data_IF_104605336072
#
_entry.id   IF_104605336072
#
_cell.length_a   1.000
_cell.length_b   1.000
_cell.length_c   1.000
_cell.angle_alpha   90.00
_cell.angle_beta   90.00
_cell.angle_gamma   90.00
#
_symmetry.space_group_name_H-M   'P 1'
#
loop_
_entity.id
_entity.type
_entity.pdbx_description
1 polymer ?
#
# COMPACT_ATOMS: atom_id res chain seq x y z
N UNK A 1 15.63 -6.68 17.69
CA UNK A 1 14.69 -5.44 18.19
C UNK A 1 14.67 -4.67 16.21
N UNK A 2 13.48 -4.10 16.40
CA UNK A 2 13.26 -3.91 14.99
C UNK A 2 14.10 -2.81 14.31
N UNK A 3 14.97 -2.33 13.20
CA UNK A 3 15.83 -1.74 12.62
C UNK A 3 14.82 -0.32 11.94
N UNK A 4 14.32 0.51 12.75
CA UNK A 4 13.53 1.60 12.50
C UNK A 4 13.80 1.96 11.34
N UNK A 5 15.70 2.52 11.36
CA UNK A 5 16.40 3.14 10.48
C UNK A 5 15.99 2.89 8.84
N UNK A 6 16.25 1.11 8.83
CA UNK A 6 16.21 0.35 7.35
C UNK A 6 14.81 0.97 6.91
N UNK A 7 14.06 0.08 7.68
CA UNK A 7 11.96 0.20 7.91
C UNK A 7 11.94 1.64 6.78
N UNK A 8 12.98 2.64 7.52
CA UNK A 8 12.25 4.26 6.82
C UNK A 8 12.81 4.65 5.72
N UNK A 9 14.33 3.97 5.60
CA UNK A 9 15.14 4.57 4.07
C UNK A 9 14.35 3.40 2.94
N UNK A 10 13.93 2.15 3.17
CA UNK A 10 13.11 1.80 2.19
C UNK A 10 11.59 2.05 1.94
N UNK A 11 11.04 2.85 2.74
CA UNK A 11 9.66 3.65 2.66
C UNK A 11 10.50 4.84 1.65
N UNK A 12 11.37 5.44 2.00
CA UNK A 12 12.01 6.76 1.52
C UNK A 12 11.93 6.29 0.16
N UNK A 13 12.62 5.00 -0.41
CA UNK A 13 13.65 4.59 -1.78
C UNK A 13 12.11 4.53 -2.64
N UNK A 14 11.04 3.86 -1.96
CA UNK A 14 9.66 3.56 -2.75
C UNK A 14 8.86 5.09 -3.10
N UNK A 15 9.04 6.18 -1.68
CA UNK A 15 7.66 7.21 -2.13
C UNK A 15 9.31 8.52 -3.17
N UNK A 16 10.10 8.39 -3.10
CA UNK A 16 11.15 9.73 -4.16
C UNK A 16 11.51 9.64 -5.11
N UNK A 17 12.05 7.85 -5.78
CA UNK A 17 12.63 7.68 -7.00
C UNK A 17 11.94 6.44 -7.88
N UNK A 18 11.82 7.13 -9.26
CA UNK A 18 12.03 5.68 -10.29
C UNK A 18 13.38 5.26 -10.72
N UNK A 19 13.65 4.35 -11.29
CA UNK A 19 14.84 4.15 -11.74
C UNK A 19 15.61 4.67 -12.16
N UNK A 20 15.02 5.76 -13.13
CA UNK A 20 15.65 6.64 -13.59
C UNK A 20 16.19 8.05 -12.72
N UNK A 21 16.08 8.01 -11.58
CA UNK A 21 16.39 9.06 -10.89
C UNK A 21 15.38 10.08 -10.30
N UNK A 22 14.30 10.08 -11.27
CA UNK A 22 13.22 10.90 -11.35
C UNK A 22 12.75 11.58 -9.97
N UNK A 23 12.52 11.85 -9.29
CA UNK A 23 11.77 12.83 -7.54
C UNK A 23 10.24 12.54 -8.00
N UNK A 24 9.35 11.93 -6.89
CA UNK A 24 8.07 11.65 -7.65
C UNK A 24 7.23 12.71 -6.61
N UNK A 25 7.75 12.69 -5.19
CA UNK A 25 6.51 13.11 -4.27
C UNK A 25 7.52 14.84 -3.05
N UNK A 26 8.63 14.89 -3.48
CA UNK A 26 9.46 15.63 -2.28
C UNK A 26 10.79 15.60 -3.05
N UNK A 27 11.00 16.97 -3.47
CA UNK A 27 12.54 17.59 -4.28
C UNK A 27 13.17 17.88 -2.97
N UNK A 28 12.92 18.14 -1.47
CA UNK A 28 13.39 19.42 -0.14
C UNK A 28 13.03 18.72 0.87
N UNK A 29 13.54 18.51 2.08
CA UNK A 29 13.45 18.36 3.30
C UNK A 29 12.54 19.01 3.95
N UNK A 30 11.69 20.15 3.62
CA UNK A 30 10.88 21.04 3.98
C UNK A 30 9.34 20.12 3.97
N UNK A 31 9.21 19.94 2.13
CA UNK A 31 8.56 19.20 1.29
C UNK A 31 8.44 17.76 2.42
N UNK A 32 9.05 17.22 2.50
CA UNK A 32 9.58 15.46 2.91
C UNK A 32 8.87 15.79 4.17
N UNK A 33 9.27 16.55 5.15
CA UNK A 33 8.64 16.74 6.53
C UNK A 33 6.95 17.04 6.46
N UNK A 34 6.72 18.05 5.76
CA UNK A 34 5.38 18.36 5.37
C UNK A 34 4.66 17.07 4.84
N UNK A 35 4.96 16.56 4.02
CA UNK A 35 4.04 14.98 3.57
C UNK A 35 4.17 13.67 5.08
N UNK A 36 4.95 14.15 5.26
CA UNK A 36 4.75 13.18 6.61
C UNK A 36 4.34 13.38 7.68
N UNK A 37 4.65 14.47 8.21
CA UNK A 37 3.46 14.91 8.33
C UNK A 37 1.68 15.02 8.44
N UNK A 38 1.45 15.02 7.09
CA UNK A 38 0.12 14.94 6.51
C UNK A 38 -0.24 13.79 6.86
N UNK A 39 0.80 12.76 6.27
CA UNK A 39 0.77 11.38 6.58
C UNK A 39 -0.06 10.46 8.33
N UNK A 40 1.03 11.33 9.15
CA UNK A 40 1.02 11.02 10.38
C UNK A 40 -0.63 11.19 10.87
N UNK A 41 -1.10 12.69 10.68
CA UNK A 41 -2.22 13.31 11.34
C UNK A 41 -3.51 11.93 10.19
N UNK A 42 -2.94 11.94 9.56
CA UNK A 42 -4.18 10.72 8.30
C UNK A 42 -4.13 9.27 9.50
N UNK A 43 -3.17 9.00 9.86
CA UNK A 43 -3.41 7.96 10.79
C UNK A 43 -4.06 8.55 12.26
N UNK A 44 -4.47 9.18 12.39
CA UNK A 44 -4.73 9.87 13.41
C UNK A 44 -4.00 10.51 14.45
N UNK A 45 -2.44 10.55 14.47
CA UNK A 45 -1.71 11.50 15.09
C UNK A 45 -2.11 12.66 15.53
N UNK A 46 -1.74 12.85 17.19
CA UNK A 46 -2.03 14.73 16.95
C UNK A 46 -0.77 15.77 15.77
N UNK A 47 -1.00 16.71 16.10
CA UNK A 47 0.40 17.36 15.38
C UNK A 47 1.18 17.45 16.27
N UNK A 48 1.27 17.25 17.47
CA UNK A 48 2.27 17.53 18.94
C UNK A 48 3.01 16.04 18.57
N UNK A 49 2.59 15.03 18.41
CA UNK A 49 2.62 13.61 18.56
C UNK A 49 3.74 13.37 16.74
N UNK A 50 2.79 14.04 15.87
CA UNK A 50 3.54 14.01 14.55
C UNK A 50 5.18 14.71 14.80
N UNK A 51 4.83 15.51 15.28
CA UNK A 51 6.12 16.65 15.10
C UNK A 51 7.36 15.69 15.86
N UNK A 52 6.88 15.07 17.20
CA UNK A 52 7.64 14.18 18.14
C UNK A 52 8.74 12.50 17.10
N UNK A 53 7.63 12.71 16.08
CA UNK A 53 8.03 11.27 15.50
C UNK A 53 9.07 11.91 14.72
N UNK A 54 8.82 12.72 13.77
CA UNK A 54 9.67 13.23 12.63
C UNK A 54 10.84 14.31 13.17
N UNK A 55 10.62 14.05 14.59
CA UNK A 55 12.12 15.01 15.28
C UNK A 55 13.27 13.90 15.49
N UNK A 56 12.42 12.65 15.66
CA UNK A 56 13.21 11.34 16.17
C UNK A 56 13.65 10.92 14.67
N UNK A 57 12.94 10.43 14.05
CA UNK A 57 13.22 10.23 12.43
C UNK A 57 14.58 10.48 11.81
N UNK A 58 13.86 12.01 11.19
CA UNK A 58 15.03 12.91 10.71
C UNK A 58 16.00 13.77 11.50
N UNK A 59 15.78 12.87 13.22
CA UNK A 59 16.94 13.60 13.99
C UNK A 59 17.44 15.14 13.92
N UNK A 60 15.71 15.36 13.76
CA UNK A 60 16.22 17.33 13.97
C UNK A 60 16.41 17.55 15.41
N UNK A 61 16.90 18.98 15.40
CA UNK A 61 17.53 19.66 16.74
C UNK A 61 16.00 19.97 17.65
N UNK A 62 15.66 20.31 17.13
CA UNK A 62 14.11 20.55 17.44
C UNK A 62 12.61 19.94 16.81
N UNK A 63 11.44 19.61 17.23
CA UNK A 63 10.41 19.27 16.29
C UNK A 63 10.09 19.91 15.55
N UNK A 64 9.67 19.50 14.46
CA UNK A 64 9.86 20.89 13.16
C UNK A 64 7.80 21.38 13.48
N UNK A 65 8.17 22.69 13.07
CA UNK A 65 6.76 23.51 12.93
C UNK A 65 6.10 23.30 12.03
N UNK A 66 4.80 23.03 11.77
CA UNK A 66 4.42 23.10 10.03
C UNK A 66 3.43 24.43 10.33
N UNK A 67 3.87 25.50 9.45
CA UNK A 67 2.63 26.53 9.20
C UNK A 67 1.64 25.68 8.29
N UNK A 68 0.41 26.51 8.98
CA UNK A 68 -1.04 25.81 7.97
C UNK A 68 -0.72 26.48 6.89
N UNK A 69 -0.65 25.29 5.96
CA UNK A 69 -0.12 25.56 4.58
C UNK A 69 -1.37 26.70 3.88
N UNK A 70 -0.75 28.07 2.92
CA UNK A 70 -1.33 28.84 2.27
C UNK A 70 -1.53 27.36 1.11
N UNK A 71 -0.90 25.95 0.56
CA UNK A 71 -1.36 25.87 -0.57
C UNK A 71 -2.33 24.70 -0.01
N UNK A 72 -3.72 24.64 -0.87
CA UNK A 72 -4.56 23.44 -0.55
C UNK A 72 -4.21 22.19 -1.59
N UNK A 73 -2.86 21.53 -1.26
CA UNK A 73 -3.02 20.18 -1.85
C UNK A 73 -4.06 19.31 -1.55
N UNK A 74 -5.07 18.37 -2.41
CA UNK A 74 -5.50 17.67 -2.02
C UNK A 74 -4.99 16.43 -2.13
N UNK A 75 -4.47 16.01 -1.82
CA UNK A 75 -2.99 14.95 -1.37
C UNK A 75 -3.81 13.76 -1.10
N UNK A 76 -5.14 13.99 0.19
CA UNK A 76 -5.96 13.21 1.00
C UNK A 76 -5.86 12.09 -0.41
N UNK A 77 -6.96 12.76 -1.88
CA UNK A 77 -7.19 11.96 -2.50
C UNK A 77 -6.74 11.00 -3.56
N UNK A 78 -5.69 11.25 -3.20
CA UNK A 78 -4.77 10.69 -4.50
C UNK A 78 -3.93 9.11 -4.13
N UNK A 79 -5.07 7.93 -5.01
CA UNK A 79 -4.33 6.57 -4.44
C UNK A 79 -3.39 5.98 -4.10
N UNK A 80 -2.72 6.16 -4.38
CA UNK A 80 -0.82 6.43 -3.62
C UNK A 80 -0.61 6.65 -2.74
N UNK A 81 -1.35 7.29 -2.17
CA UNK A 81 -0.94 8.25 -0.85
C UNK A 81 -2.28 7.37 0.23
N UNK A 82 -2.93 6.79 -0.29
CA UNK A 82 -4.25 5.69 0.36
C UNK A 82 -3.97 4.37 0.64
N UNK A 83 -3.48 4.14 -0.34
CA UNK A 83 -2.59 3.02 -0.47
C UNK A 83 -1.39 2.49 0.91
N UNK A 84 -0.47 3.61 0.95
CA UNK A 84 0.85 3.88 1.35
C UNK A 84 0.09 3.97 2.81
N UNK A 85 -0.86 4.66 3.40
CA UNK A 85 -1.25 5.11 4.61
C UNK A 85 -2.32 3.66 4.82
N UNK A 86 -2.79 2.74 4.20
CA UNK A 86 -3.60 1.91 4.39
C UNK A 86 -2.45 0.51 4.57
N UNK A 87 -1.37 0.42 4.38
CA UNK A 87 -0.13 -0.45 4.12
C UNK A 87 0.30 -0.31 5.66
N UNK A 88 0.60 0.60 6.40
CA UNK A 88 0.92 1.45 7.21
C UNK A 88 0.19 0.94 8.60
N UNK A 89 -1.26 1.26 8.41
CA UNK A 89 -2.30 0.76 8.90
C UNK A 89 -2.08 -0.40 9.50
N UNK A 90 -2.58 -1.52 7.97
CA UNK A 90 -1.99 -2.57 8.52
C UNK A 90 -0.92 -3.60 9.04
N UNK A 91 0.25 -2.70 8.97
CA UNK A 91 1.70 -2.60 9.90
C UNK A 91 1.43 -2.84 11.57
N UNK A 92 1.02 -1.50 11.41
CA UNK A 92 0.50 -1.17 13.16
C UNK A 92 -0.37 -2.17 13.88
N UNK A 93 -1.11 -2.94 13.01
CA UNK A 93 -2.07 -3.34 13.53
C UNK A 93 -1.65 -4.76 13.61
N UNK A 94 -0.80 -5.29 12.74
CA UNK A 94 0.02 -6.60 13.00
C UNK A 94 0.70 -6.91 14.17
N UNK A 95 1.21 -5.34 14.41
CA UNK A 95 2.42 -5.34 15.37
C UNK A 95 1.43 -5.00 16.66
N UNK A 96 0.95 -4.18 16.83
CA UNK A 96 -0.40 -3.60 17.88
C UNK A 96 -1.32 -4.43 18.24
N UNK A 97 -1.97 -4.69 17.70
CA UNK A 97 -3.09 -5.68 17.86
C UNK A 97 -3.19 -6.95 18.24
N UNK A 98 -3.56 -7.46 19.58
CA UNK A 98 -3.34 -8.47 19.98
C UNK A 98 -3.96 -9.72 18.73
N UNK A 99 -4.94 -10.02 18.41
CA UNK A 99 -5.82 -10.82 17.66
C UNK A 99 -5.04 -10.26 16.08
N UNK A 100 -4.96 -9.12 15.38
CA UNK A 100 -3.99 -9.30 14.10
C UNK A 100 -2.63 -9.33 14.08
N UNK A 101 -1.64 -9.94 15.62
CA UNK A 101 -0.46 -10.68 15.78
C UNK A 101 -0.60 -11.73 15.60
N UNK A 102 -1.69 -12.91 15.82
CA UNK A 102 -1.41 -14.52 16.59
C UNK A 102 -2.47 -14.36 14.91
N UNK A 103 -2.99 -13.93 13.80
CA UNK A 103 -3.48 -14.30 12.46
C UNK A 103 -2.33 -15.47 11.64
N UNK A 104 -2.86 -16.80 11.18
CA UNK A 104 -2.04 -17.56 10.43
C UNK A 104 -2.21 -17.18 8.97
N UNK A 105 -1.40 -17.25 7.57
CA UNK A 105 -2.23 -17.45 6.41
C UNK A 105 -3.01 -18.14 6.18
N UNK A 106 -3.12 -19.06 7.08
CA UNK A 106 -4.22 -20.41 6.56
C UNK A 106 -5.40 -19.72 7.71
N UNK A 107 -5.75 -18.89 8.49
CA UNK A 107 -6.94 -18.15 8.85
C UNK A 107 -7.49 -17.24 8.29
N UNK A 108 -6.36 -16.38 7.25
CA UNK A 108 -6.72 -15.39 6.40
C UNK A 108 -7.16 -15.95 5.08
N UNK A 109 -6.66 -17.16 5.10
CA UNK A 109 -7.86 -18.19 3.86
C UNK A 109 -8.94 -18.36 4.03
N UNK A 110 -9.49 -18.69 5.56
CA UNK A 110 -10.79 -18.74 5.75
C UNK A 110 -11.57 -17.39 5.87
N UNK A 111 -10.80 -16.21 6.13
CA UNK A 111 -11.15 -14.89 6.17
C UNK A 111 -11.80 -14.74 4.76
N UNK A 112 -10.64 -14.79 4.10
CA UNK A 112 -10.83 -14.02 2.74
C UNK A 112 -12.10 -14.74 1.73
N UNK A 113 -12.01 -15.75 2.43
CA UNK A 113 -13.44 -16.34 1.52
C UNK A 113 -14.95 -16.09 2.00
N UNK A 114 -14.93 -15.48 3.33
CA UNK A 114 -16.03 -14.83 3.85
C UNK A 114 -15.80 -13.09 2.81
N UNK A 115 -14.56 -12.85 2.89
CA UNK A 115 -15.19 -11.54 2.56
C UNK A 115 -15.28 -11.55 1.01
N UNK A 116 -14.91 -12.24 0.31
CA UNK A 116 -15.34 -12.87 -1.15
C UNK A 116 -16.79 -13.12 -1.51
N UNK A 117 -17.37 -13.57 -0.45
CA UNK A 117 -18.47 -14.47 -0.54
C UNK A 117 -19.72 -12.75 0.13
N UNK A 118 -18.75 -11.76 0.46
CA UNK A 118 -19.80 -10.69 0.85
C UNK A 118 -19.49 -9.73 -0.39
N UNK A 119 -18.72 -9.62 -1.26
CA UNK A 119 -17.81 -8.88 -2.21
C UNK A 119 -19.44 -9.36 -3.30
N UNK A 120 -19.55 -10.56 -3.11
CA UNK A 120 -19.88 -11.91 -4.39
C UNK A 120 -21.64 -11.06 -3.91
N UNK A 121 -22.09 -10.53 -2.84
CA UNK A 121 -23.55 -10.14 -2.42
C UNK A 121 -23.48 -8.96 -2.89
N UNK A 122 -22.61 -8.29 -2.37
CA UNK A 122 -22.44 -6.61 -2.94
C UNK A 122 -22.90 -6.47 -4.18
N UNK A 123 -21.86 -6.97 -5.29
CA UNK A 123 -22.25 -7.23 -6.89
C UNK A 123 -23.17 -7.15 -7.24
N UNK A 124 -24.04 -8.71 -6.45
CA UNK A 124 -25.21 -9.18 -6.96
C UNK A 124 -26.34 -8.29 -6.54
N UNK A 125 -26.47 -7.25 -5.54
CA UNK A 125 -27.41 -6.29 -5.29
C UNK A 125 -27.42 -4.77 -6.04
N UNK A 126 -25.98 -4.79 -6.62
CA UNK A 126 -25.40 -3.33 -6.85
C UNK A 126 -25.48 -2.77 -5.91
N UNK A 127 -24.50 -2.89 -4.83
CA UNK A 127 -24.55 -2.22 -3.75
C UNK A 127 -23.13 -1.77 -4.10
N UNK A 128 -22.91 -0.63 -4.57
CA UNK A 128 -21.94 -0.06 -4.91
C UNK A 128 -20.89 0.53 -3.38
N UNK A 129 -21.83 1.15 -2.67
CA UNK A 129 -21.25 1.21 -1.24
C UNK A 129 -20.48 0.24 -0.70
N UNK A 130 -20.70 -1.01 -0.74
CA UNK A 130 -20.96 -2.41 0.29
C UNK A 130 -19.18 -3.28 -0.80
N UNK A 131 -19.45 -2.44 -2.29
CA UNK A 131 -18.41 -2.86 -2.94
C UNK A 131 -17.34 -2.26 -2.94
N UNK A 132 -17.15 -1.29 -2.40
CA UNK A 132 -16.04 -0.39 -2.38
C UNK A 132 -15.37 -1.28 -0.98
N UNK A 133 -16.37 -1.36 0.05
CA UNK A 133 -15.81 -2.11 1.63
C UNK A 133 -15.03 -3.18 1.52
N UNK A 134 -16.24 -4.23 0.73
CA UNK A 134 -15.51 -5.01 0.60
C UNK A 134 -14.32 -5.98 0.10
N UNK A 135 -13.74 -4.98 -1.38
CA UNK A 135 -12.73 -5.02 -1.76
C UNK A 135 -11.31 -4.25 -0.99
N UNK A 136 -11.97 -3.08 0.10
CA UNK A 136 -10.94 -2.70 1.02
C UNK A 136 -10.66 -4.08 1.84
N UNK A 137 -11.88 -5.29 2.21
CA UNK A 137 -11.02 -6.10 3.28
C UNK A 137 -10.67 -7.26 2.58
N UNK A 138 -10.30 -7.63 1.27
CA UNK A 138 -9.89 -7.90 0.59
C UNK A 138 -8.29 -7.56 0.75
N UNK A 139 -8.23 -6.09 0.02
CA UNK A 139 -6.82 -5.44 0.08
C UNK A 139 -5.70 -5.85 1.94
N UNK A 140 -6.96 -5.54 3.28
CA UNK A 140 -6.31 -5.98 3.96
C UNK A 140 -6.09 -7.18 4.36
N UNK A 141 -6.18 -8.24 4.17
CA UNK A 141 -6.08 -9.63 4.08
C UNK A 141 -4.59 -10.04 3.18
N UNK A 142 -4.46 -8.83 1.80
CA UNK A 142 -3.69 -9.69 0.87
C UNK A 142 -2.48 -8.56 1.41
N UNK A 143 -2.29 -7.38 2.17
CA UNK A 143 -1.07 -6.56 2.70
C UNK A 143 -1.00 -7.36 4.27
N UNK A 144 -1.81 -8.41 4.87
CA UNK A 144 -1.93 -8.84 5.74
C UNK A 144 -0.80 -10.01 5.90
N UNK A 145 -1.22 -10.98 5.08
CA UNK A 145 0.00 -12.02 3.73
C UNK A 145 1.06 -11.10 3.75
N UNK A 146 1.48 -10.59 3.22
CA UNK A 146 2.51 -9.69 2.63
C UNK A 146 3.43 -9.28 3.52
N UNK A 147 2.28 -8.37 4.82
CA UNK A 147 3.42 -8.49 6.28
C UNK A 147 3.98 -9.52 6.73
N UNK A 148 3.08 -10.79 6.86
CA UNK A 148 3.56 -11.88 7.37
C UNK A 148 4.28 -12.71 7.00
N UNK A 149 4.59 -12.62 5.57
CA UNK A 149 6.07 -12.93 4.73
C UNK A 149 7.13 -12.36 5.08
N UNK A 150 6.86 -10.99 5.15
CA UNK A 150 7.72 -9.89 5.40
C UNK A 150 8.86 -10.82 6.98
N UNK A 151 7.90 -10.78 7.84
CA UNK A 151 7.71 -11.38 9.01
C UNK A 151 9.00 -12.60 9.23
N UNK A 152 8.75 -13.44 8.37
CA UNK A 152 9.31 -14.46 8.45
C UNK A 152 10.25 -14.57 7.06
N UNK A 153 11.31 -13.26 7.08
CA UNK A 153 11.97 -13.49 5.59
C UNK A 153 12.39 -13.93 4.72
N UNK A 154 10.61 -14.09 4.09
CA UNK A 154 10.27 -14.92 2.86
C UNK A 154 10.10 -14.45 1.82
N UNK A 155 9.60 -13.47 1.78
CA UNK A 155 9.10 -12.21 0.61
C UNK A 155 8.57 -10.80 1.19
N UNK A 156 8.79 -9.94 0.29
CA UNK A 156 8.10 -8.35 0.78
C UNK A 156 6.77 -8.10 -0.37
N UNK A 157 5.77 -7.55 -0.32
CA UNK A 157 5.02 -6.29 -0.63
C UNK A 157 5.72 -6.08 -2.14
N UNK A 158 6.74 -5.88 -2.40
CA UNK A 158 7.43 -5.59 -3.26
C UNK A 158 7.30 -6.25 -4.68
N UNK A 159 7.92 -7.61 -3.94
CA UNK A 159 8.26 -9.12 -4.80
C UNK A 159 6.50 -9.11 -5.39
N UNK A 160 5.53 -9.31 -4.44
CA UNK A 160 3.87 -9.64 -5.05
C UNK A 160 3.75 -8.95 -6.07
N UNK A 161 3.86 -7.74 -5.98
CA UNK A 161 3.41 -6.53 -6.89
C UNK A 161 4.49 -6.52 -8.34
N UNK A 162 5.54 -6.89 -8.02
CA UNK A 162 6.74 -6.89 -9.35
C UNK A 162 6.16 -8.67 -9.88
N UNK A 163 6.33 -9.51 -9.35
CA UNK A 163 5.57 -11.42 -9.85
C UNK A 163 4.17 -10.81 -10.51
N UNK A 164 3.16 -10.02 -9.96
CA UNK A 164 1.70 -9.83 -10.37
C UNK A 164 2.29 -8.75 -11.65
N UNK A 165 2.75 -7.47 -11.67
CA UNK A 165 3.08 -6.68 -12.82
C UNK A 165 3.28 -7.47 -13.75
N UNK A 166 4.62 -8.10 -13.58
CA UNK A 166 5.38 -9.17 -14.64
C UNK A 166 4.59 -10.21 -15.44
N UNK A 167 3.73 -11.04 -14.85
CA UNK A 167 2.62 -11.73 -14.97
C UNK A 167 1.62 -11.00 -15.72
N UNK A 168 1.13 -9.96 -15.28
CA UNK A 168 -0.14 -9.11 -15.94
C UNK A 168 0.51 -9.20 -17.74
N UNK A 169 2.01 -7.98 -17.78
CA UNK A 169 2.41 -7.87 -18.69
C UNK A 169 2.66 -9.10 -20.01
N UNK A 170 3.31 -9.93 -19.26
CA UNK A 170 3.58 -11.18 -20.14
C UNK A 170 2.29 -12.17 -21.05
N UNK A 171 1.37 -12.08 -20.16
CA UNK A 171 0.26 -12.44 -20.34
C UNK A 171 -0.68 -11.89 -21.14
N UNK A 172 -0.44 -10.56 -21.49
CA UNK A 172 -1.00 -9.39 -22.43
C UNK A 172 0.41 -8.94 -23.86
N UNK A 173 0.48 -9.81 -24.00
CA UNK A 173 1.12 -8.94 -25.07
C UNK A 173 0.77 -8.50 -26.32
N UNK A 174 -0.45 -8.55 -26.32
CA UNK A 174 -1.61 -7.99 -27.30
C UNK A 174 -1.78 -6.51 -26.99
N UNK A 175 -1.72 -6.14 -25.76
CA UNK A 175 -1.94 -5.06 -24.80
C UNK A 175 -0.13 -4.60 -24.71
N UNK A 176 0.99 -4.90 -24.67
CA UNK A 176 2.19 -4.36 -24.11
C UNK A 176 3.44 -4.46 -24.94
N UNK A 177 3.06 -5.58 -26.19
CA UNK A 177 3.98 -5.85 -27.31
C UNK A 177 3.08 -5.68 -28.81
N UNK A 178 4.11 -5.85 -29.72
CA UNK A 178 3.22 -5.85 -30.85
C UNK A 178 2.56 -6.67 -31.43
N UNK A 179 1.85 -7.66 -30.43
CA UNK A 179 1.11 -8.70 -31.17
C UNK A 179 -0.28 -8.29 -31.69
N UNK A 180 -0.88 -8.46 -32.76
CA UNK A 180 -2.10 -7.98 -32.53
C UNK A 180 -3.92 -8.98 -32.78
N UNK A 181 -3.44 -9.49 -31.18
CA UNK A 181 -4.47 -10.31 -31.34
C UNK A 181 -5.97 -9.39 -30.91
N UNK A 182 -7.02 -9.38 -31.74
CA UNK A 182 -8.08 -8.32 -31.78
C UNK A 182 -9.52 -8.90 -31.27
N UNK A 183 -9.47 -9.59 -30.63
CA UNK A 183 -10.53 -10.21 -29.73
C UNK A 183 -10.55 -11.60 -28.64
N UNK A 184 -11.72 -11.54 -27.33
CA UNK A 184 -11.44 -11.62 -26.25
C UNK A 184 -11.20 -13.33 -25.91
N UNK A 185 -11.84 -13.86 -27.24
CA UNK A 185 -12.05 -15.46 -27.35
C UNK A 185 -10.76 -16.09 -27.65
N UNK A 186 -9.63 -15.36 -28.62
CA UNK A 186 -8.26 -15.86 -28.92
C UNK A 186 -7.68 -15.07 -28.04
N UNK A 187 -7.85 -13.94 -26.81
CA UNK A 187 -6.84 -13.97 -25.76
C UNK A 187 -6.95 -14.87 -24.18
N UNK A 188 -7.98 -15.24 -24.18
CA UNK A 188 -8.87 -16.37 -23.62
C UNK A 188 -8.08 -17.77 -23.56
N UNK A 189 -8.31 -18.53 -24.56
CA UNK A 189 -7.67 -19.40 -24.93
C UNK A 189 -6.15 -19.56 -24.57
N UNK A 190 -5.12 -18.28 -24.70
CA UNK A 190 -4.00 -18.45 -24.32
C UNK A 190 -3.98 -18.52 -23.19
N UNK A 191 -4.53 -17.90 -22.52
CA UNK A 191 -4.82 -18.04 -20.99
C UNK A 191 -4.43 -19.11 -20.13
N UNK A 192 -5.83 -20.17 -20.83
CA UNK A 192 -5.78 -21.27 -19.81
C UNK A 192 -5.16 -22.66 -20.87
N UNK A 193 -4.36 -22.57 -21.42
CA UNK A 193 -2.92 -23.01 -22.26
C UNK A 193 -1.52 -23.26 -21.04
N UNK A 194 -1.24 -22.04 -20.29
CA UNK A 194 -0.32 -21.76 -19.56
C UNK A 194 -0.75 -22.27 -17.91
#
# INVERSE_FOLDING_TARGET
>A
MIDWQQVLEDVWKGLLTNKDGTVVVASNLENALFFSNLFLQSLGYTPQRAALELQSVFQLPEPPSFKSPSCHYTLPEAAGFQFMRFKKIVETLREKCPWDREVTPYQLVTLSREELSELMEAISNQDMDNYAEELGDLWLHLLLHSVIAEENDAFELADVLTKASEKAISRHPHVFASDHDTDAATVLSKWQER
#
